data_IF_123259968726
#
_entry.id   IF_123259968726
#
_cell.length_a   1.000
_cell.length_b   1.000
_cell.length_c   1.000
_cell.angle_alpha   90.00
_cell.angle_beta   90.00
_cell.angle_gamma   90.00
#
_symmetry.space_group_name_H-M   'P 1'
#
loop_
_entity.id
_entity.type
_entity.pdbx_description
1 polymer ?
#
# COMPACT_ATOMS: atom_id res chain seq x y z
N UNK A 1 -9.73 2.49 -5.32
CA UNK A 1 -10.47 1.07 -5.53
C UNK A 1 -9.85 0.98 -6.47
N UNK A 2 -9.65 -0.12 -6.13
CA UNK A 2 -9.17 -1.22 -7.68
C UNK A 2 -10.39 -1.55 -8.46
N UNK A 3 -9.77 -1.29 -9.91
CA UNK A 3 -10.65 -1.67 -11.04
C UNK A 3 -10.02 -2.76 -11.54
N UNK A 4 -10.93 -3.70 -12.58
CA UNK A 4 -10.40 -4.50 -13.20
C UNK A 4 -11.23 -5.24 -14.62
N UNK A 5 -10.73 -6.19 -15.61
CA UNK A 5 -11.32 -6.96 -16.57
C UNK A 5 -10.81 -8.16 -16.50
N UNK A 6 -12.26 -9.29 -16.69
CA UNK A 6 -11.52 -10.55 -16.67
C UNK A 6 -11.61 -11.10 -18.39
N UNK A 7 -11.02 -12.04 -18.54
CA UNK A 7 -10.46 -12.05 -20.00
C UNK A 7 -10.88 -13.54 -19.79
N UNK A 8 -11.51 -14.34 -20.88
CA UNK A 8 -11.44 -15.49 -20.89
C UNK A 8 -10.09 -16.82 -21.24
N UNK A 9 -9.82 -17.79 -20.51
CA UNK A 9 -8.66 -18.36 -20.64
C UNK A 9 -7.85 -18.24 -22.06
N UNK A 10 -9.24 -19.56 -22.54
CA UNK A 10 -8.72 -19.33 -24.35
C UNK A 10 -8.49 -18.48 -24.77
N UNK A 11 -7.45 -17.80 -25.79
CA UNK A 11 -7.35 -16.78 -26.52
C UNK A 11 -6.80 -15.72 -25.61
N UNK A 12 -6.81 -15.59 -24.50
CA UNK A 12 -6.61 -14.51 -23.18
C UNK A 12 -5.01 -13.83 -24.63
N UNK A 13 -3.83 -14.89 -24.50
CA UNK A 13 -2.89 -13.99 -24.98
C UNK A 13 -2.86 -13.24 -26.07
N UNK A 14 -3.40 -13.45 -26.74
CA UNK A 14 -3.70 -11.87 -28.13
C UNK A 14 -4.36 -10.30 -26.74
N UNK A 15 -5.32 -11.01 -26.37
CA UNK A 15 -5.90 -9.60 -25.59
C UNK A 15 -4.81 -8.84 -24.67
N UNK A 16 -4.12 -9.98 -24.43
CA UNK A 16 -3.04 -9.72 -22.93
C UNK A 16 -2.07 -8.92 -23.68
N UNK A 17 -1.46 -9.04 -24.91
CA UNK A 17 -0.51 -8.50 -26.06
C UNK A 17 -0.99 -7.00 -26.32
N UNK A 18 -2.61 -6.98 -26.64
CA UNK A 18 -3.06 -5.82 -27.65
C UNK A 18 -3.42 -4.81 -26.57
N UNK A 19 -3.92 -5.35 -24.95
CA UNK A 19 -4.27 -4.52 -24.58
C UNK A 19 -5.89 -4.52 -24.00
N UNK A 20 -6.94 -4.39 -23.42
CA UNK A 20 -7.91 -3.83 -23.31
C UNK A 20 -8.11 -2.32 -23.19
N UNK A 21 -9.50 -2.16 -23.81
CA UNK A 21 -10.01 -1.09 -24.36
C UNK A 21 -10.35 -0.41 -22.52
N UNK A 22 -9.57 0.56 -22.46
CA UNK A 22 -9.32 1.59 -21.42
C UNK A 22 -10.24 3.05 -21.18
N UNK A 23 -10.31 3.23 -20.47
CA UNK A 23 -10.63 5.57 -21.00
C UNK A 23 -10.63 5.99 -19.75
N UNK A 24 -9.90 7.46 -20.25
CA UNK A 24 -9.63 8.45 -18.79
C UNK A 24 -10.49 8.63 -18.10
N UNK A 25 -11.70 8.27 -18.18
CA UNK A 25 -13.09 9.00 -17.32
C UNK A 25 -12.84 7.72 -16.01
N UNK A 26 -12.12 6.43 -16.46
CA UNK A 26 -12.12 5.39 -15.38
C UNK A 26 -11.27 6.30 -13.59
N UNK A 27 -10.40 7.07 -14.32
CA UNK A 27 -9.98 7.90 -12.89
C UNK A 27 -10.74 8.52 -12.25
N UNK A 28 -11.82 9.63 -12.96
CA UNK A 28 -12.99 9.96 -11.98
C UNK A 28 -13.60 9.72 -11.47
N UNK A 29 -13.94 8.22 -11.50
CA UNK A 29 -14.76 7.36 -10.87
C UNK A 29 -14.35 7.38 -9.38
N UNK A 30 -15.37 7.76 -8.39
CA UNK A 30 -15.08 7.79 -6.95
C UNK A 30 -15.39 6.36 -6.43
N UNK A 31 -15.14 5.94 -5.37
CA UNK A 31 -15.52 5.12 -4.54
C UNK A 31 -16.50 5.02 -4.24
N UNK A 32 -17.58 5.48 -4.08
CA UNK A 32 -19.42 5.70 -4.72
C UNK A 32 -20.19 5.92 -5.73
N UNK A 33 -19.09 5.29 -6.60
CA UNK A 33 -19.95 5.40 -8.05
C UNK A 33 -19.76 6.54 -9.02
N UNK A 34 -20.94 7.64 -8.50
CA UNK A 34 -20.85 8.50 -9.23
C UNK A 34 -19.12 8.88 -9.65
N UNK A 35 -19.32 9.68 -10.62
CA UNK A 35 -17.56 10.24 -11.37
C UNK A 35 -17.92 12.22 -11.03
N UNK A 36 -16.33 11.89 -10.54
CA UNK A 36 -15.94 13.41 -10.34
C UNK A 36 -16.08 14.24 -11.72
N UNK A 37 -16.37 15.49 -11.28
CA UNK A 37 -16.27 16.21 -12.80
C UNK A 37 -15.15 16.41 -13.08
N UNK A 38 -14.66 16.01 -13.91
CA UNK A 38 -13.29 16.21 -14.60
C UNK A 38 -13.41 17.49 -16.46
N UNK A 39 -12.93 17.79 -17.44
CA UNK A 39 -12.55 17.65 -18.40
C UNK A 39 -12.33 17.04 -19.06
N UNK A 40 -13.24 17.16 -20.18
CA UNK A 40 -12.51 15.66 -21.45
C UNK A 40 -13.01 14.31 -21.02
N UNK A 41 -14.39 13.95 -19.58
CA UNK A 41 -14.49 13.22 -19.19
C UNK A 41 -14.60 11.83 -20.03
N UNK A 42 -15.15 12.37 -21.38
CA UNK A 42 -15.53 11.06 -22.69
C UNK A 42 -14.75 11.42 -23.62
N UNK A 43 -13.71 11.65 -23.52
CA UNK A 43 -12.67 11.60 -24.61
C UNK A 43 -11.12 10.87 -24.18
N UNK A 44 -10.79 10.02 -25.19
CA UNK A 44 -9.80 9.34 -25.30
C UNK A 44 -9.51 8.28 -25.07
N UNK A 45 -9.08 7.07 -25.78
CA UNK A 45 -8.13 6.40 -25.67
C UNK A 45 -7.25 5.48 -24.95
N UNK A 46 -7.65 4.72 -24.30
CA UNK A 46 -5.58 3.81 -23.63
C UNK A 46 -6.41 2.64 -23.77
N UNK A 47 -5.30 1.89 -22.65
CA UNK A 47 -4.91 -0.10 -23.13
C UNK A 47 -4.78 -0.05 -21.83
N UNK A 48 -5.36 -0.71 -21.18
CA UNK A 48 -5.07 -1.34 -19.72
C UNK A 48 -4.24 -3.11 -20.59
N UNK A 49 -2.71 -3.42 -19.82
CA UNK A 49 -1.93 -4.04 -20.48
C UNK A 49 -0.92 -5.06 -19.16
N UNK A 50 -0.91 -5.94 -18.97
CA UNK A 50 -0.14 -6.59 -17.43
C UNK A 50 0.47 -6.10 -17.54
N UNK A 51 1.14 -5.62 -16.16
CA UNK A 51 2.33 -5.08 -15.98
C UNK A 51 3.81 -6.18 -16.03
N UNK A 52 3.21 -7.71 -15.50
CA UNK A 52 3.93 -8.65 -15.99
C UNK A 52 3.36 -9.68 -16.75
N UNK A 53 4.32 -10.63 -17.35
CA UNK A 53 4.10 -11.71 -18.40
C UNK A 53 3.23 -12.98 -17.57
N UNK A 54 3.20 -13.21 -16.42
CA UNK A 54 2.65 -14.21 -15.60
C UNK A 54 1.92 -13.85 -14.87
N UNK A 55 0.61 -14.61 -14.67
CA UNK A 55 -0.43 -13.98 -13.52
C UNK A 55 0.28 -14.38 -12.56
N UNK A 56 -0.09 -13.76 -11.32
CA UNK A 56 -0.44 -14.58 -9.38
C UNK A 56 -1.54 -15.07 -9.51
N UNK A 57 -0.62 -16.57 -9.43
CA UNK A 57 -2.25 -17.83 -9.52
C UNK A 57 -1.96 -17.80 -8.01
N UNK A 58 -3.30 -18.29 -7.50
CA UNK A 58 -3.19 -18.81 -6.04
C UNK A 58 -4.66 -19.67 -6.22
N UNK A 59 -4.72 -20.46 -5.08
CA UNK A 59 -5.98 -21.41 -4.91
C UNK A 59 -6.01 -21.42 -3.70
N UNK A 60 -7.26 -21.94 -2.65
CA UNK A 60 -7.29 -22.34 -1.62
C UNK A 60 -8.69 -23.43 -1.40
N UNK A 61 -8.54 -24.65 -1.57
CA UNK A 61 -8.94 -25.97 -0.83
C UNK A 61 -10.59 -25.75 -0.87
N UNK A 62 -10.88 -24.88 0.54
CA UNK A 62 -12.38 -24.61 0.53
C UNK A 62 -12.84 -23.78 -0.70
N UNK A 63 -12.35 -23.22 -1.95
CA UNK A 63 -13.10 -22.19 -2.74
C UNK A 63 -12.89 -22.91 -3.64
N UNK A 64 -12.34 -24.29 -4.11
CA UNK A 64 -12.23 -24.71 -5.75
C UNK A 64 -12.12 -24.22 -6.97
N UNK A 65 -11.79 -23.01 -6.66
CA UNK A 65 -11.80 -22.00 -8.45
C UNK A 65 -10.25 -21.52 -7.87
N UNK A 66 -9.13 -22.01 -9.02
CA UNK A 66 -8.20 -21.25 -8.98
C UNK A 66 -8.13 -19.61 -9.64
N UNK A 67 -7.60 -18.88 -9.13
CA UNK A 67 -7.71 -17.36 -9.82
C UNK A 67 -6.17 -17.31 -10.19
N UNK A 68 -6.85 -16.31 -11.61
CA UNK A 68 -5.10 -16.13 -11.62
C UNK A 68 -5.52 -14.52 -12.30
N UNK A 69 -4.84 -13.57 -11.87
CA UNK A 69 -4.62 -12.35 -11.90
C UNK A 69 -3.57 -11.72 -12.28
N UNK A 70 -3.40 -10.59 -13.44
CA UNK A 70 -2.64 -9.44 -13.49
C UNK A 70 -2.59 -8.30 -12.66
N UNK A 71 -1.57 -7.54 -12.24
CA UNK A 71 -1.60 -5.98 -12.09
C UNK A 71 -1.08 -5.64 -13.41
N UNK A 72 -2.18 -4.40 -13.50
CA UNK A 72 -2.52 -3.71 -15.15
C UNK A 72 -1.59 -2.54 -14.63
N UNK A 73 -0.79 -2.33 -16.09
CA UNK A 73 -0.36 -0.45 -16.00
C UNK A 73 -1.23 0.13 -17.46
N UNK A 74 -1.35 1.01 -17.32
CA UNK A 74 -2.39 2.22 -18.17
C UNK A 74 -1.61 2.47 -19.43
N UNK A 75 -1.55 2.56 -20.39
CA UNK A 75 -0.88 3.10 -21.45
C UNK A 75 -2.20 3.32 -22.68
N UNK A 76 -1.09 4.38 -23.63
CA UNK A 76 -1.59 5.39 -24.51
C UNK A 76 -2.08 4.57 -25.35
N UNK A 77 -2.93 4.84 -26.26
CA UNK A 77 -2.83 3.97 -28.13
C UNK A 77 -1.25 4.52 -28.40
N UNK A 78 -0.33 4.71 -28.33
CA UNK A 78 0.94 5.32 -28.94
C UNK A 78 1.92 4.07 -28.15
N UNK A 79 1.54 3.05 -26.93
CA UNK A 79 2.46 2.39 -26.34
C UNK A 79 2.73 2.96 -25.19
N UNK A 80 3.09 4.45 -24.87
CA UNK A 80 3.95 4.90 -23.99
C UNK A 80 2.46 4.94 -22.45
N UNK A 81 3.25 4.60 -21.64
CA UNK A 81 2.53 5.10 -20.18
C UNK A 81 1.73 6.13 -20.12
N UNK A 82 0.50 6.39 -19.84
CA UNK A 82 -1.00 6.80 -19.61
C UNK A 82 0.23 8.19 -18.07
N UNK A 83 0.60 8.79 -18.25
CA UNK A 83 0.34 9.80 -17.04
C UNK A 83 -0.62 9.49 -15.77
N UNK A 84 -1.11 9.41 -15.69
CA UNK A 84 -2.20 9.36 -14.65
C UNK A 84 -2.22 7.68 -14.28
N UNK A 85 -1.48 7.13 -15.08
CA UNK A 85 -1.05 5.24 -14.48
C UNK A 85 -0.36 5.08 -13.35
N UNK A 86 -1.07 5.27 -11.90
CA UNK A 86 -0.55 5.40 -10.61
C UNK A 86 0.54 4.07 -10.35
N UNK A 87 0.81 3.07 -11.30
CA UNK A 87 1.80 2.16 -11.46
C UNK A 87 3.15 2.73 -11.74
N UNK A 88 2.82 3.61 -13.14
CA UNK A 88 3.80 4.29 -14.12
C UNK A 88 4.62 5.59 -12.98
N UNK A 89 3.41 6.12 -12.46
CA UNK A 89 3.92 7.71 -12.02
C UNK A 89 5.09 6.62 -10.49
N UNK A 90 5.17 5.61 -10.00
CA UNK A 90 6.03 5.38 -9.12
C UNK A 90 7.25 4.37 -10.12
N UNK A 91 7.16 4.05 -10.59
CA UNK A 91 7.90 3.84 -11.62
C UNK A 91 8.93 4.64 -12.44
N UNK A 92 8.51 5.83 -12.32
CA UNK A 92 8.99 7.52 -13.11
C UNK A 92 9.77 7.66 -11.93
N UNK A 93 9.05 7.65 -10.76
CA UNK A 93 9.82 8.48 -9.08
C UNK A 93 11.10 7.76 -8.31
N UNK A 94 10.57 6.25 -9.52
CA UNK A 94 12.27 5.05 -8.48
C UNK A 94 13.48 5.62 -9.49
N UNK A 95 12.94 5.82 -11.06
CA UNK A 95 14.22 6.34 -11.88
C UNK A 95 14.58 7.47 -11.92
N UNK A 96 13.61 8.27 -11.40
CA UNK A 96 14.60 9.47 -11.29
C UNK A 96 15.49 9.81 -9.60
N UNK A 97 14.97 9.11 -8.83
CA UNK A 97 15.92 8.85 -6.94
C UNK A 97 17.22 7.98 -8.00
N UNK A 98 17.57 6.86 -8.73
CA UNK A 98 18.16 5.99 -9.25
C UNK A 98 18.94 7.27 -10.15
N UNK A 99 18.75 7.34 -11.36
CA UNK A 99 19.36 8.34 -11.89
C UNK A 99 20.01 9.50 -11.74
N UNK A 100 19.38 10.32 -10.94
CA UNK A 100 19.76 11.68 -10.51
C UNK A 100 20.48 11.70 -8.99
N UNK A 101 20.49 11.05 -7.86
CA UNK A 101 20.89 10.45 -6.76
C UNK A 101 21.58 9.66 -6.56
N UNK A 102 21.50 8.53 -6.95
CA UNK A 102 22.45 7.34 -7.13
C UNK A 102 22.11 6.72 -5.96
N UNK A 103 20.41 6.52 -5.65
CA UNK A 103 19.89 6.18 -4.52
C UNK A 103 18.96 4.99 -4.90
N UNK A 104 18.46 4.41 -4.13
CA UNK A 104 17.08 3.37 -4.54
C UNK A 104 16.50 2.95 -2.65
N UNK A 105 15.80 2.65 -2.85
CA UNK A 105 14.23 2.40 -1.60
C UNK A 105 14.52 0.93 -1.14
N UNK A 106 14.41 0.72 -0.48
CA UNK A 106 13.70 -0.89 0.18
C UNK A 106 12.58 -0.64 1.37
N UNK A 107 11.54 -1.39 0.78
CA UNK A 107 10.25 -0.88 1.63
C UNK A 107 9.15 -1.93 2.12
N UNK A 108 9.19 -1.78 3.69
CA UNK A 108 8.04 -2.78 4.29
C UNK A 108 6.74 -2.26 4.16
N UNK A 109 5.68 -2.71 4.12
CA UNK A 109 4.14 -2.17 4.29
C UNK A 109 3.76 -2.52 5.06
N UNK A 110 3.03 -2.35 5.77
CA UNK A 110 2.61 -2.64 6.81
C UNK A 110 0.85 -2.31 6.77
N UNK A 111 -0.14 -3.44 6.17
CA UNK A 111 -1.31 -2.60 6.09
C UNK A 111 -2.53 -2.96 6.73
N UNK A 112 -3.06 -2.31 7.72
CA UNK A 112 -4.19 -1.96 8.59
C UNK A 112 -5.51 -2.65 8.44
N UNK A 113 -6.57 -3.52 8.50
CA UNK A 113 -7.92 -3.23 7.78
C UNK A 113 -8.86 -3.68 9.17
N UNK A 114 -9.97 -4.12 8.39
CA UNK A 114 -11.03 -4.44 9.39
C UNK A 114 -11.88 -5.53 8.91
N UNK A 115 -12.23 -6.69 9.53
CA UNK A 115 -12.88 -7.88 9.33
C UNK A 115 -14.23 -7.62 9.98
N UNK A 116 -15.30 -6.82 9.17
CA UNK A 116 -17.02 -6.67 9.52
C UNK A 116 -18.12 -7.86 9.12
N UNK A 117 -19.15 -8.01 10.13
CA UNK A 117 -19.88 -8.79 9.88
C UNK A 117 -20.47 -10.37 10.87
N UNK A 118 -18.81 -10.20 12.35
CA UNK A 118 -18.91 -10.53 12.78
C UNK A 118 -20.00 -10.33 14.02
N UNK A 119 -20.31 -11.09 14.94
CA UNK A 119 -21.58 -10.36 16.00
C UNK A 119 -20.71 -10.53 17.50
N UNK A 120 -19.41 -11.67 17.50
CA UNK A 120 -18.96 -11.09 19.03
C UNK A 120 -17.43 -10.68 18.50
N UNK A 121 -17.39 -9.74 18.21
CA UNK A 121 -16.02 -9.48 17.63
C UNK A 121 -15.11 -9.05 19.21
N UNK A 122 -14.01 -9.64 19.33
CA UNK A 122 -13.27 -9.57 20.79
C UNK A 122 -12.35 -8.27 20.17
N UNK A 123 -12.01 -7.60 21.68
CA UNK A 123 -11.39 -6.49 22.23
C UNK A 123 -9.84 -6.91 21.72
N UNK A 124 -9.09 -6.25 20.80
CA UNK A 124 -7.49 -6.16 20.81
C UNK A 124 -6.39 -7.55 20.81
N UNK A 125 -5.62 -6.92 19.95
CA UNK A 125 -4.32 -8.17 20.20
C UNK A 125 -4.62 -9.32 21.36
N UNK A 126 -5.24 -9.75 21.32
CA UNK A 126 -5.60 -11.10 22.10
C UNK A 126 -5.38 -12.35 21.11
N UNK A 127 -4.98 -13.65 22.52
CA UNK A 127 -5.58 -14.82 21.55
C UNK A 127 -6.40 -15.32 21.38
N UNK A 128 -7.40 -14.92 21.73
CA UNK A 128 -9.01 -14.34 21.30
C UNK A 128 -9.32 -14.36 20.15
N UNK A 129 -9.07 -13.26 20.40
CA UNK A 129 -9.13 -12.08 18.88
C UNK A 129 -8.76 -13.10 17.75
N UNK A 130 -7.14 -13.52 18.25
CA UNK A 130 -6.78 -14.38 16.85
C UNK A 130 -7.57 -15.86 16.41
N UNK A 131 -8.00 -16.64 17.91
CA UNK A 131 -8.97 -17.49 17.65
C UNK A 131 -9.78 -17.58 17.03
N UNK A 132 -11.24 -16.64 17.49
CA UNK A 132 -12.43 -16.29 16.49
C UNK A 132 -12.04 -16.26 14.79
N UNK A 133 -10.88 -15.47 14.54
CA UNK A 133 -10.87 -15.02 12.93
C UNK A 133 -9.75 -16.27 12.63
N UNK A 134 -9.67 -16.91 13.35
CA UNK A 134 -8.67 -18.51 12.56
C UNK A 134 -8.73 -19.23 11.18
N UNK A 135 -10.20 -18.90 11.27
CA UNK A 135 -10.80 -19.92 9.62
C UNK A 135 -10.47 -18.40 8.43
N UNK A 136 -10.46 -17.13 8.96
CA UNK A 136 -10.20 -16.45 7.73
C UNK A 136 -8.82 -16.32 7.77
N UNK A 137 -7.97 -16.19 8.67
CA UNK A 137 -6.97 -15.80 8.72
C UNK A 137 -5.92 -16.77 8.50
N UNK A 138 -6.50 -17.98 8.65
CA UNK A 138 -5.81 -19.18 7.78
C UNK A 138 -6.15 -19.32 6.49
N UNK A 139 -7.24 -19.25 5.75
CA UNK A 139 -7.54 -19.16 4.29
C UNK A 139 -6.64 -18.08 3.46
N UNK A 140 -6.59 -16.65 4.22
CA UNK A 140 -5.82 -15.61 3.84
C UNK A 140 -4.04 -15.74 3.46
N UNK A 141 -3.98 -16.68 4.40
CA UNK A 141 -2.29 -16.62 4.47
C UNK A 141 -2.13 -17.91 3.80
N UNK A 142 -3.04 -18.94 3.80
CA UNK A 142 -2.95 -20.23 2.36
C UNK A 142 -3.09 -19.37 0.72
N UNK A 143 -3.54 -18.36 0.80
CA UNK A 143 -4.46 -18.04 -0.51
C UNK A 143 -2.60 -16.89 -1.14
N UNK A 144 -2.32 -16.18 -0.17
CA UNK A 144 -0.63 -15.73 0.11
C UNK A 144 0.24 -16.24 -0.45
N UNK A 145 0.19 -17.58 0.25
CA UNK A 145 1.70 -18.17 0.07
C UNK A 145 1.59 -19.05 -0.88
N UNK A 146 0.28 -19.22 -1.60
CA UNK A 146 0.20 -19.90 -2.97
C UNK A 146 -0.12 -19.15 -4.08
N UNK A 147 0.21 -17.62 -3.73
CA UNK A 147 0.12 -16.67 -4.87
C UNK A 147 1.76 -16.15 -4.86
N UNK A 148 2.34 -16.51 -3.82
CA UNK A 148 3.96 -16.43 -3.40
C UNK A 148 4.14 -15.05 -3.18
N UNK A 149 2.97 -14.49 -2.13
CA UNK A 149 2.84 -13.29 -1.33
C UNK A 149 4.03 -13.92 -0.08
N UNK A 150 4.80 -13.38 0.14
CA UNK A 150 5.62 -13.51 1.83
C UNK A 150 4.96 -12.53 2.35
N UNK A 151 4.59 -12.80 3.82
CA UNK A 151 4.38 -11.65 4.44
C UNK A 151 5.07 -12.24 6.10
N UNK A 152 5.58 -11.12 6.73
CA UNK A 152 5.99 -11.42 8.22
C UNK A 152 5.22 -11.49 9.33
N UNK A 153 3.86 -10.54 9.08
CA UNK A 153 3.02 -11.43 10.20
C UNK A 153 1.36 -11.01 9.79
N UNK A 154 0.97 -12.00 10.11
CA UNK A 154 -1.05 -11.34 9.78
C UNK A 154 -1.36 -11.65 11.38
N UNK A 155 -1.74 -10.83 12.34
CA UNK A 155 -2.10 -10.81 13.31
C UNK A 155 -3.22 -9.95 13.75
N UNK A 156 -3.82 -9.93 14.86
CA UNK A 156 -4.86 -8.50 15.44
C UNK A 156 -4.66 -7.83 15.21
N UNK A 157 -4.97 -6.40 15.72
CA UNK A 157 -4.80 -5.33 16.10
C UNK A 157 -5.73 -4.37 17.59
N UNK A 158 -5.26 -3.19 17.40
CA UNK A 158 -6.20 -2.48 18.76
C UNK A 158 -7.49 -2.37 18.58
N UNK A 159 -8.09 -2.52 17.86
CA UNK A 159 -9.08 -2.45 17.61
C UNK A 159 -10.58 -3.50 17.24
N UNK A 160 -12.00 -3.67 17.89
CA UNK A 160 -12.64 -4.68 17.81
C UNK A 160 -12.35 -5.49 16.33
N UNK A 161 -12.02 -6.50 15.80
CA UNK A 161 -12.07 -6.55 14.33
C UNK A 161 -10.95 -6.75 13.76
N UNK A 162 -10.10 -5.63 13.96
CA UNK A 162 -8.86 -5.32 13.08
C UNK A 162 -8.02 -5.91 13.24
N UNK A 163 -7.37 -6.11 12.13
CA UNK A 163 -6.02 -6.85 11.88
C UNK A 163 -4.54 -6.19 11.17
N UNK A 164 -3.54 -6.89 11.02
CA UNK A 164 -2.71 -6.16 10.54
C UNK A 164 -1.78 -7.17 9.22
N UNK A 165 -1.87 -7.53 8.24
CA UNK A 165 -0.54 -7.57 7.20
C UNK A 165 0.48 -6.82 7.81
N UNK A 166 1.75 -7.65 7.78
CA UNK A 166 3.43 -7.36 7.25
C UNK A 166 3.86 -7.66 6.43
N UNK A 167 4.09 -7.18 5.28
CA UNK A 167 4.78 -7.02 4.58
C UNK A 167 6.63 -7.53 4.58
N UNK A 168 7.36 -8.06 3.70
CA UNK A 168 8.89 -8.33 4.25
C UNK A 168 8.97 -7.00 3.04
N UNK A 169 10.27 -6.35 3.39
CA UNK A 169 11.24 -5.28 2.38
C UNK A 169 11.65 -5.80 1.35
N UNK A 170 11.00 -4.67 0.54
CA UNK A 170 11.01 -5.63 -0.48
C UNK A 170 11.22 -4.11 -1.80
N UNK A 171 11.68 -4.26 -3.09
CA UNK A 171 11.67 -2.91 -4.03
C UNK A 171 10.27 -2.13 -4.04
N UNK A 172 10.56 -1.24 -3.79
CA UNK A 172 9.12 0.10 -3.70
C UNK A 172 7.94 -0.85 -4.51
N UNK A 173 8.27 -0.60 -5.87
CA UNK A 173 7.54 -1.17 -7.24
C UNK A 173 6.56 -2.58 -6.90
N UNK A 174 7.38 -3.33 -6.39
CA UNK A 174 7.09 -4.56 -6.34
C UNK A 174 6.35 -4.86 -4.73
N UNK A 175 6.77 -4.22 -3.40
CA UNK A 175 5.81 -4.10 -2.59
C UNK A 175 4.30 -3.51 -3.12
N UNK A 176 4.37 -2.28 -3.75
CA UNK A 176 3.25 -2.29 -4.04
C UNK A 176 2.32 -2.96 -4.42
N UNK A 177 2.86 -3.27 -5.70
CA UNK A 177 2.07 -4.52 -6.37
C UNK A 177 1.83 -5.47 -5.57
N UNK A 178 2.77 -6.05 -4.88
CA UNK A 178 2.27 -7.62 -3.55
C UNK A 178 1.06 -6.91 -2.86
N UNK A 179 0.87 -5.77 -2.30
CA UNK A 179 0.21 -4.85 -1.29
C UNK A 179 -1.12 -5.17 -2.02
N UNK A 180 -1.14 -4.67 -3.20
CA UNK A 180 -2.58 -4.75 -4.39
C UNK A 180 -3.11 -5.91 -4.40
N UNK A 181 -2.59 -6.60 -4.84
CA UNK A 181 -2.78 -8.14 -4.75
C UNK A 181 -3.17 -8.61 -3.23
N UNK A 182 -2.46 -8.55 -2.11
CA UNK A 182 -2.86 -9.06 -0.95
C UNK A 182 -4.50 -8.31 -0.54
N UNK A 183 -4.31 -7.58 -1.06
CA UNK A 183 -5.67 -6.70 -0.54
C UNK A 183 -6.88 -7.10 -1.21
N UNK A 184 -6.23 -7.51 -2.93
CA UNK A 184 -7.31 -8.21 -3.19
C UNK A 184 -8.06 -9.51 -3.05
N UNK A 185 -6.70 -10.24 -2.31
CA UNK A 185 -7.05 -11.87 -2.42
C UNK A 185 -7.79 -11.80 -0.72
N UNK A 186 -7.64 -10.78 -0.11
CA UNK A 186 -8.03 -10.85 1.61
C UNK A 186 -9.71 -10.57 1.16
N UNK A 187 -9.73 -9.28 0.63
CA UNK A 187 -11.37 -9.51 0.29
C UNK A 187 -12.13 -10.60 -0.82
N UNK A 188 -11.22 -11.41 -1.20
CA UNK A 188 -11.87 -12.61 -1.95
C UNK A 188 -12.46 -13.67 -0.68
N UNK A 189 -11.14 -13.69 -0.12
CA UNK A 189 -11.29 -14.60 1.06
C UNK A 189 -12.65 -14.47 2.05
N UNK A 190 -12.57 -13.58 2.81
CA UNK A 190 -13.97 -12.70 3.49
C UNK A 190 -14.90 -13.19 2.61
N UNK A 191 -14.81 -12.61 1.30
CA UNK A 191 -16.63 -12.83 0.58
C UNK A 191 -16.89 -14.45 0.53
N UNK A 192 -16.16 -14.96 -0.04
CA UNK A 192 -15.93 -16.45 -0.11
C UNK A 192 -16.14 -17.28 1.31
N UNK A 193 -16.48 -16.60 2.58
CA UNK A 193 -17.13 -17.07 3.97
C UNK A 193 -17.48 -16.08 4.35
N UNK A 194 -18.46 -15.14 3.47
CA UNK A 194 -19.60 -14.18 3.85
C UNK A 194 -19.51 -13.69 4.96
N UNK A 195 -17.95 -13.21 4.87
CA UNK A 195 -17.60 -11.50 5.86
C UNK A 195 -17.22 -10.81 4.88
N UNK A 196 -16.81 -9.23 5.40
CA UNK A 196 -16.77 -7.78 4.54
C UNK A 196 -14.95 -7.83 5.09
N UNK A 197 -14.48 -7.52 4.39
CA UNK A 197 -13.34 -7.18 4.84
C UNK A 197 -12.93 -6.00 4.25
N UNK A 198 -12.40 -4.40 5.11
CA UNK A 198 -12.80 -2.76 4.51
C UNK A 198 -11.08 -2.87 5.10
N UNK A 199 -10.94 -1.69 4.20
CA UNK A 199 -9.64 -0.79 4.19
C UNK A 199 -10.06 0.17 4.76
N UNK A 200 -11.34 1.07 4.88
CA UNK A 200 -11.60 1.77 5.79
C UNK A 200 -10.71 2.89 7.15
N UNK A 201 -10.37 4.05 6.53
CA UNK A 201 -9.55 4.77 7.18
C UNK A 201 -10.25 4.57 8.69
N UNK A 202 -11.50 4.23 8.98
CA UNK A 202 -12.27 4.58 10.28
C UNK A 202 -13.37 3.82 10.17
N UNK A 203 -13.91 3.16 10.58
CA UNK A 203 -15.24 1.91 10.52
C UNK A 203 -16.31 2.92 11.45
N UNK A 204 -16.11 3.16 12.80
CA UNK A 204 -16.75 3.78 13.50
C UNK A 204 -15.93 4.88 13.95
N UNK A 205 -16.83 6.03 15.26
CA UNK A 205 -16.35 7.00 15.64
C UNK A 205 -15.73 6.41 16.95
N UNK A 206 -16.27 5.67 17.86
CA UNK A 206 -15.16 5.29 18.59
C UNK A 206 -14.62 3.75 18.67
N UNK A 207 -14.13 3.39 17.21
CA UNK A 207 -12.99 2.56 16.90
C UNK A 207 -11.93 3.11 16.53
N UNK A 208 -10.62 2.94 16.55
CA UNK A 208 -9.58 2.86 16.37
C UNK A 208 -9.05 3.17 14.59
N UNK A 209 -8.57 3.99 14.22
CA UNK A 209 -8.34 4.03 12.56
C UNK A 209 -7.53 2.69 12.14
N UNK A 210 -7.35 3.12 10.68
CA UNK A 210 -7.01 1.95 9.74
C UNK A 210 -5.51 2.54 9.24
N UNK A 211 -4.17 2.77 9.47
CA UNK A 211 -2.99 3.03 8.82
C UNK A 211 -2.56 1.80 7.68
N UNK A 212 -1.56 2.83 7.38
CA UNK A 212 -0.55 1.85 5.99
C UNK A 212 0.64 2.34 6.17
N UNK A 213 1.15 1.59 7.36
CA UNK A 213 2.49 2.50 7.55
C UNK A 213 3.59 1.83 6.70
N UNK A 214 4.65 2.94 6.37
CA UNK A 214 5.74 2.27 5.16
C UNK A 214 6.84 2.85 5.85
N UNK A 215 7.66 1.71 6.22
CA UNK A 215 8.67 1.50 6.66
C UNK A 215 9.75 1.20 5.63
N UNK A 216 10.91 2.41 5.45
CA UNK A 216 11.66 2.41 4.30
C UNK A 216 13.53 2.81 5.10
N UNK A 217 13.88 2.58 3.90
CA UNK A 217 15.50 2.46 4.17
C UNK A 217 15.91 2.62 2.85
N UNK A 218 16.86 3.74 2.86
CA UNK A 218 17.44 3.98 1.66
C UNK A 218 18.80 3.71 1.43
N UNK A 219 19.18 2.99 0.10
CA UNK A 219 20.61 2.06 -0.18
C UNK A 219 21.26 3.32 -1.40
N UNK A 220 22.44 2.86 -1.38
CA UNK A 220 22.99 3.44 -2.52
C UNK A 220 22.71 2.10 -3.59
N UNK A 221 23.28 2.41 -4.86
CA UNK A 221 22.84 1.35 -6.15
C UNK A 221 23.81 -0.41 -5.83
N UNK A 222 24.47 -0.06 -5.27
CA UNK A 222 25.39 -1.00 -4.41
C UNK A 222 24.39 -1.99 -3.60
N UNK A 223 23.59 -1.47 -2.93
CA UNK A 223 22.31 -1.92 -2.36
C UNK A 223 23.46 -1.71 -0.39
N UNK A 224 24.21 -0.61 -0.19
CA UNK A 224 24.55 -0.31 1.04
C UNK A 224 23.64 0.58 1.97
N UNK A 225 23.51 0.51 2.80
CA UNK A 225 22.31 1.01 3.58
C UNK A 225 23.17 2.66 4.14
N UNK A 226 22.35 3.81 3.66
CA UNK A 226 22.61 5.30 3.86
C UNK A 226 21.68 5.79 4.64
N UNK A 227 21.46 5.32 5.60
CA UNK A 227 20.44 5.94 6.71
C UNK A 227 21.34 5.16 8.19
N UNK A 228 21.89 6.26 8.16
CA UNK A 228 22.95 5.82 9.91
C UNK A 228 22.73 6.98 10.52
N UNK A 229 22.41 7.14 11.67
CA UNK A 229 22.96 7.87 12.95
C UNK A 229 24.24 7.64 13.67
N UNK A 230 24.63 8.89 13.98
CA UNK A 230 25.85 9.19 14.82
C UNK A 230 25.61 9.88 16.02
N UNK A 231 25.12 9.86 17.16
CA UNK A 231 24.63 10.75 18.23
C UNK A 231 23.07 11.51 17.78
N UNK A 232 22.82 12.24 17.59
CA UNK A 232 22.01 12.76 17.11
C UNK A 232 21.65 13.20 15.80
N UNK A 233 22.88 12.70 15.29
CA UNK A 233 23.03 13.16 13.47
C UNK A 233 22.49 12.17 12.86
N UNK A 234 21.90 12.22 11.80
CA UNK A 234 21.21 11.08 10.78
C UNK A 234 22.25 11.34 9.48
N UNK A 235 22.71 10.36 8.55
CA UNK A 235 23.38 10.83 7.58
C UNK A 235 22.92 11.73 6.74
N UNK A 236 23.47 12.40 5.62
CA UNK A 236 23.06 13.27 4.91
C UNK A 236 22.07 12.67 4.12
N UNK A 237 22.51 11.88 2.97
CA UNK A 237 21.41 11.44 2.54
C UNK A 237 19.90 11.37 2.71
N UNK A 238 19.93 10.83 4.08
CA UNK A 238 18.67 9.84 5.08
C UNK A 238 18.33 11.70 4.89
N UNK A 239 18.46 12.42 6.14
CA UNK A 239 18.40 13.41 6.68
C UNK A 239 17.91 14.48 5.39
N UNK A 240 18.15 14.73 4.55
CA UNK A 240 17.93 15.54 3.24
C UNK A 240 16.85 14.56 2.58
N UNK A 241 16.26 13.73 2.48
CA UNK A 241 15.46 13.18 2.09
C UNK A 241 14.22 12.92 2.77
N UNK A 242 14.42 12.74 4.43
CA UNK A 242 13.41 12.92 5.66
C UNK A 242 13.20 14.24 5.81
N UNK A 243 13.88 15.36 5.01
CA UNK A 243 13.65 16.77 5.33
C UNK A 243 12.26 17.24 4.06
N UNK A 244 12.64 16.75 3.16
CA UNK A 244 11.68 17.02 2.12
C UNK A 244 10.69 16.02 2.34
N UNK A 245 10.61 15.32 2.65
CA UNK A 245 8.99 14.40 3.24
C UNK A 245 8.33 15.32 3.65
N UNK A 246 8.99 15.93 5.17
CA UNK A 246 8.43 16.64 6.63
C UNK A 246 8.11 17.89 5.58
N UNK A 247 8.87 18.64 4.95
CA UNK A 247 8.87 20.09 4.09
C UNK A 247 7.48 19.94 3.60
N UNK A 248 7.10 19.11 2.87
CA UNK A 248 6.25 18.34 1.93
C UNK A 248 4.77 17.83 2.24
N UNK A 249 5.18 17.62 3.63
CA UNK A 249 4.03 16.18 4.59
C UNK A 249 2.76 17.24 4.22
N UNK A 250 2.08 18.71 4.80
CA UNK A 250 0.65 18.79 4.08
C UNK A 250 0.25 18.61 2.87
N UNK A 251 0.79 18.84 2.13
CA UNK A 251 0.87 18.10 0.14
C UNK A 251 0.82 17.17 0.18
N UNK A 252 1.61 15.66 0.61
CA UNK A 252 1.29 14.74 0.87
C UNK A 252 -0.02 14.42 1.51
N UNK A 253 -0.53 14.63 2.45
CA UNK A 253 -1.85 14.18 2.82
C UNK A 253 -2.67 14.33 2.09
N UNK A 254 -2.95 14.59 0.75
CA UNK A 254 -3.35 14.16 0.24
C UNK A 254 -3.65 13.08 -0.99
N UNK A 255 -2.60 12.24 -0.49
CA UNK A 255 -2.14 10.99 -1.05
C UNK A 255 -2.03 9.76 -0.26
N UNK A 256 -1.51 10.39 1.17
CA UNK A 256 -1.78 10.07 2.21
C UNK A 256 -3.15 9.69 2.93
N UNK A 257 -4.03 10.76 2.79
CA UNK A 257 -5.54 10.38 3.69
C UNK A 257 -6.44 10.86 2.73
N UNK A 258 -6.87 9.86 1.32
CA UNK A 258 -7.75 10.78 0.38
C UNK A 258 -9.07 10.45 0.60
N UNK A 259 -9.81 10.19 1.52
CA UNK A 259 -10.90 9.86 1.99
C UNK A 259 -11.27 10.96 2.71
N UNK A 260 -13.01 11.33 2.49
CA UNK A 260 -13.44 12.50 3.30
C UNK A 260 -13.01 12.00 5.01
N UNK A 261 -13.74 10.63 5.28
CA UNK A 261 -13.69 10.25 6.62
C UNK A 261 -11.79 10.05 7.06
N UNK A 262 -11.04 10.40 6.43
CA UNK A 262 -9.05 10.05 6.80
C UNK A 262 -9.24 10.95 8.04
N UNK A 263 -9.98 12.09 8.22
CA UNK A 263 -9.38 13.63 9.18
C UNK A 263 -9.95 13.16 10.21
N UNK A 264 -11.28 12.25 10.43
CA UNK A 264 -11.74 11.20 11.92
C UNK A 264 -10.72 10.26 12.35
N UNK A 265 -9.19 9.81 11.39
CA UNK A 265 -8.71 8.87 11.84
C UNK A 265 -7.42 9.91 13.07
N UNK A 266 -7.32 11.09 12.40
CA UNK A 266 -6.60 12.21 13.51
C UNK A 266 -7.25 12.76 14.58
N UNK A 267 -8.11 12.29 15.50
CA UNK A 267 -8.90 12.47 16.56
C UNK A 267 -7.98 12.10 17.56
N UNK A 268 -7.90 12.49 18.84
CA UNK A 268 -7.15 11.98 20.20
C UNK A 268 -8.28 11.38 20.75
N UNK A 269 -7.69 10.20 21.31
CA UNK A 269 -6.67 9.41 21.93
C UNK A 269 -5.71 8.28 21.06
N UNK A 270 -6.11 8.49 19.77
CA UNK A 270 -5.92 7.39 18.37
C UNK A 270 -4.16 7.31 18.50
N UNK A 271 -3.33 6.56 18.20
CA UNK A 271 -2.03 6.64 18.02
C UNK A 271 -1.71 6.69 16.09
N UNK A 272 -2.43 8.07 15.83
CA UNK A 272 -2.39 7.97 14.77
C UNK A 272 -0.95 9.21 14.28
N UNK A 273 -0.69 9.68 13.50
CA UNK A 273 0.90 10.84 13.24
C UNK A 273 -0.29 11.89 12.71
N UNK A 274 -0.64 12.83 13.81
CA UNK A 274 -0.67 13.98 12.93
C UNK A 274 -0.37 15.19 13.87
N UNK A 275 1.13 15.15 14.00
CA UNK A 275 2.12 16.04 13.96
C UNK A 275 3.27 16.01 12.66
N UNK A 276 3.51 17.25 12.18
CA UNK A 276 4.63 17.24 11.41
C UNK A 276 5.74 16.92 11.94
N UNK A 277 6.15 15.97 12.06
CA UNK A 277 7.72 15.86 13.17
C UNK A 277 8.40 14.21 13.02
N UNK A 278 9.49 13.79 13.37
CA UNK A 278 10.31 13.42 13.63
C UNK A 278 10.18 13.14 14.66
N UNK A 279 10.70 11.42 15.21
CA UNK A 279 10.28 11.07 16.07
C UNK A 279 11.18 9.93 16.67
N UNK A 280 12.59 9.50 17.34
CA UNK A 280 13.17 8.57 17.79
C UNK A 280 12.52 7.40 18.18
N UNK A 281 11.88 6.71 18.44
CA UNK A 281 11.19 5.11 18.61
C UNK A 281 9.62 6.14 19.24
N UNK A 282 9.19 7.57 18.66
CA UNK A 282 7.70 7.63 18.64
C UNK A 282 7.02 7.32 17.97
N UNK A 283 5.89 6.67 18.19
CA UNK A 283 4.95 6.17 17.10
C UNK A 283 3.92 6.88 16.94
N UNK A 284 4.01 8.40 17.92
CA UNK A 284 3.28 9.32 17.54
C UNK A 284 3.79 10.34 15.99
N UNK A 285 5.14 10.80 15.74
CA UNK A 285 5.54 10.83 15.04
C UNK A 285 5.16 10.38 13.50
N UNK A 286 5.17 11.73 12.74
CA UNK A 286 4.89 11.31 11.29
C UNK A 286 6.04 10.67 10.69
N UNK A 287 7.19 10.73 10.98
CA UNK A 287 8.08 9.99 10.92
C UNK A 287 9.03 9.08 11.59
N UNK A 288 8.80 7.43 12.30
CA UNK A 288 9.41 7.57 12.86
C UNK A 288 10.87 6.56 12.92
N UNK A 289 12.10 7.17 13.59
CA UNK A 289 13.23 6.37 13.26
C UNK A 289 13.00 5.56 14.43
N UNK A 290 13.51 4.19 13.97
CA UNK A 290 13.43 3.21 14.45
C UNK A 290 14.91 2.23 14.67
N UNK A 291 15.65 1.54 15.15
CA UNK A 291 16.87 0.87 15.26
C UNK A 291 16.93 -0.41 15.13
N UNK A 292 17.79 -1.12 14.30
CA UNK A 292 17.73 -2.45 14.08
C UNK A 292 18.92 -3.32 15.28
N UNK A 293 18.62 -2.49 16.35
CA UNK A 293 19.01 -3.23 17.02
C UNK A 293 19.75 -2.04 18.64
N UNK A 294 20.05 -2.93 19.42
CA UNK A 294 20.67 -1.76 21.09
C UNK A 294 22.50 -2.16 20.01
N UNK A 295 22.56 -0.55 19.95
CA UNK A 295 23.99 -0.25 19.71
C UNK A 295 24.43 -0.55 17.69
N UNK A 296 23.38 -0.56 17.23
CA UNK A 296 23.56 -0.38 15.99
C UNK A 296 23.59 1.08 15.51
N UNK A 297 24.50 1.32 14.40
CA UNK A 297 24.20 2.68 13.89
C UNK A 297 23.35 2.76 12.87
N UNK A 298 22.69 1.53 12.46
CA UNK A 298 21.58 1.56 10.94
C UNK A 298 20.52 1.68 11.80
N UNK A 299 19.62 2.24 11.06
CA UNK A 299 18.01 3.09 11.57
C UNK A 299 17.66 2.49 10.05
N UNK A 300 16.21 2.75 10.23
CA UNK A 300 15.42 2.61 9.09
C UNK A 300 13.96 3.82 9.61
N UNK A 301 13.45 4.07 8.84
CA UNK A 301 12.20 5.05 9.07
C UNK A 301 10.99 4.71 8.62
N UNK A 302 10.03 4.91 9.35
CA UNK A 302 8.77 4.70 9.20
C UNK A 302 7.39 5.93 9.15
N UNK A 303 6.87 5.78 7.82
CA UNK A 303 5.95 6.85 7.99
C UNK A 303 4.82 6.53 8.00
N UNK A 304 4.14 6.92 8.37
CA UNK A 304 3.25 6.49 9.60
C UNK A 304 1.60 7.51 9.17
N UNK A 305 1.69 8.65 8.70
CA UNK A 305 0.49 9.84 8.39
C UNK A 305 -0.25 8.38 6.78
N UNK A 306 -0.03 7.51 6.43
CA UNK A 306 -1.18 6.83 5.15
C UNK A 306 -1.94 6.02 6.14
N UNK A 307 -3.35 6.13 5.79
CA UNK A 307 -4.09 5.41 5.93
C UNK A 307 -4.61 3.96 5.12
N UNK A 308 -5.61 3.16 5.71
CA UNK A 308 -5.44 2.09 4.89
C UNK A 308 -6.32 2.20 3.63
N UNK A 309 -6.89 2.67 3.20
CA UNK A 309 -7.42 3.44 1.83
C UNK A 309 -6.46 4.02 0.62
N UNK A 310 -5.37 4.47 1.08
CA UNK A 310 -4.37 5.00 0.55
C UNK A 310 -3.71 4.13 -0.56
N UNK A 311 -3.84 4.61 -1.75
CA UNK A 311 -2.92 3.92 -2.63
C UNK A 311 -1.41 3.79 -2.40
N UNK A 312 -1.01 2.22 -2.74
CA UNK A 312 0.68 2.24 -1.88
C UNK A 312 1.66 2.67 -3.14
N UNK A 313 0.79 3.02 -4.44
CA UNK A 313 1.50 3.75 -5.35
C UNK A 313 1.97 5.32 -5.34
N UNK A 314 0.87 5.45 -5.31
CA UNK A 314 0.66 7.13 -4.60
C UNK A 314 1.16 7.53 -3.65
N UNK A 315 1.06 6.75 -2.40
CA UNK A 315 1.75 6.93 -1.38
C UNK A 315 3.82 6.73 -1.26
N UNK A 316 4.22 5.92 -2.00
CA UNK A 316 5.18 5.88 -2.38
C UNK A 316 5.97 7.20 -3.40
N UNK A 317 5.41 6.97 -4.13
CA UNK A 317 5.73 7.60 -5.80
C UNK A 317 5.80 9.41 -4.71
N UNK A 318 4.72 9.66 -4.14
CA UNK A 318 4.62 11.33 -4.03
C UNK A 318 5.88 11.33 -2.58
N UNK A 319 5.83 10.62 -1.77
CA UNK A 319 6.94 10.21 -1.03
C UNK A 319 8.40 10.36 -1.47
N UNK A 320 8.65 9.78 -2.45
CA UNK A 320 9.66 9.80 -3.21
C UNK A 320 10.11 10.92 -3.98
N UNK A 321 9.18 11.25 -4.68
CA UNK A 321 9.02 13.34 -4.92
C UNK A 321 9.32 14.34 -4.00
N UNK A 322 9.07 14.39 -2.62
CA UNK A 322 9.15 14.84 -1.73
C UNK A 322 10.49 14.60 -1.08
N UNK A 323 11.26 13.83 -1.14
CA UNK A 323 12.12 13.34 -0.50
C UNK A 323 13.28 14.03 -1.21
N UNK A 324 13.34 14.14 -2.73
CA UNK A 324 14.27 14.30 -3.53
C UNK A 324 14.27 15.73 -3.66
N UNK A 325 13.32 16.65 -2.82
CA UNK A 325 13.14 17.95 -2.67
C UNK A 325 13.93 18.59 -1.76
N UNK A 326 14.23 17.57 -0.69
CA UNK A 326 15.41 17.86 0.25
C UNK A 326 16.77 17.87 0.60
#
# INVERSE_FOLDING_TARGET
RMRGKSVPVRGSEKLLEEGLGWIPANAALTCFGPMAKVENDALGELRLIPAENEPVSFIHEKFEIEQNWWIGKIVRMDGFPWECCLRSQLESALSLLQDRFQLQLEVGLEQEFYLTGRKDQLNTNSLEAFCEASDFLKAYAECLDSAGIEFKSLHPENGPGQYELSLPKLDPLKAADQLQLAKGIGRHCAARMNEHLTFSPIVSSVTIGSGLHVHFSLQDLEGRERNSIDGARISVPAGAFLAGILGNLPSLTAFNSPSLISAERYSPPRWTAYFNNLGMMDRRAAIRITRLGSGSPNIHFELRTADACASPYLVLSSMIYAGIEG
#
